data_IF_817530308751
#
_entry.id   IF_817530308751
#
_cell.length_a   1.000
_cell.length_b   1.000
_cell.length_c   1.000
_cell.angle_alpha   90.00
_cell.angle_beta   90.00
_cell.angle_gamma   90.00
#
_symmetry.space_group_name_H-M   'P 1'
#
loop_
_entity.id
_entity.type
_entity.pdbx_description
1 polymer ?
#
# COMPACT_ATOMS: atom_id res chain seq x y z
N UNK A 1 -39.95 2.14 -14.70
CA UNK A 1 -40.49 3.20 -13.62
C UNK A 1 -39.57 2.38 -12.57
N UNK A 2 -38.94 1.40 -12.08
CA UNK A 2 -38.62 0.74 -10.43
C UNK A 2 -37.45 1.59 -10.24
N UNK A 3 -36.90 2.15 -11.22
CA UNK A 3 -35.40 3.35 -10.73
C UNK A 3 -35.74 4.79 -10.00
N UNK A 4 -37.23 4.95 -10.70
CA UNK A 4 -37.87 6.28 -9.74
C UNK A 4 -38.26 5.68 -8.33
N UNK A 5 -38.99 4.52 -8.22
CA UNK A 5 -39.13 4.05 -7.09
C UNK A 5 -38.38 3.87 -5.72
N UNK A 6 -36.72 3.76 -7.19
CA UNK A 6 -35.97 3.44 -5.52
C UNK A 6 -34.92 4.56 -5.12
N UNK A 7 -35.37 5.48 -6.06
CA UNK A 7 -34.62 7.01 -5.66
C UNK A 7 -35.73 7.47 -4.53
N UNK A 8 -37.25 7.17 -4.80
CA UNK A 8 -38.56 8.17 -3.87
C UNK A 8 -38.19 6.85 -2.06
N UNK A 9 -37.40 6.05 -2.29
CA UNK A 9 -37.61 5.13 -1.30
C UNK A 9 -36.28 5.55 -0.10
N UNK A 10 -35.51 5.91 -1.28
CA UNK A 10 -34.34 6.32 -0.70
C UNK A 10 -33.97 7.93 -0.24
N UNK A 11 -34.76 8.92 -0.84
CA UNK A 11 -34.74 10.05 -0.46
C UNK A 11 -35.81 9.98 1.06
N UNK A 12 -36.81 9.34 0.93
CA UNK A 12 -37.68 9.17 2.54
C UNK A 12 -37.00 8.46 3.46
N UNK A 13 -36.11 7.57 3.14
CA UNK A 13 -35.50 6.86 4.07
C UNK A 13 -34.24 8.17 4.86
N UNK A 14 -33.68 8.82 3.89
CA UNK A 14 -32.73 9.85 4.31
C UNK A 14 -33.58 11.50 5.11
N UNK A 15 -34.74 11.31 4.58
CA UNK A 15 -35.41 12.42 5.22
C UNK A 15 -36.10 11.81 6.70
N UNK A 16 -36.13 10.15 7.06
CA UNK A 16 -36.43 9.74 8.43
C UNK A 16 -35.56 10.20 9.45
N UNK A 17 -33.88 9.21 8.63
CA UNK A 17 -32.93 9.48 9.04
C UNK A 17 -32.35 10.82 10.08
N UNK A 18 -32.37 11.69 8.83
CA UNK A 18 -32.40 13.39 9.70
C UNK A 18 -33.57 13.96 10.67
N UNK A 19 -34.42 13.46 10.50
CA UNK A 19 -35.93 13.77 11.69
C UNK A 19 -35.57 13.19 12.62
N UNK A 20 -35.07 12.25 12.81
CA UNK A 20 -34.73 11.40 14.15
C UNK A 20 -33.36 11.97 14.60
N UNK A 21 -32.53 12.18 13.83
CA UNK A 21 -31.24 12.81 14.08
C UNK A 21 -31.39 14.52 14.93
N UNK A 22 -32.61 15.25 14.55
CA UNK A 22 -32.65 16.83 14.52
C UNK A 22 -33.71 16.66 15.92
N UNK A 23 -34.53 15.62 15.83
CA UNK A 23 -35.33 15.12 17.39
C UNK A 23 -34.37 14.40 18.52
N UNK A 24 -33.54 14.09 18.23
CA UNK A 24 -32.56 13.34 19.25
C UNK A 24 -31.85 14.51 19.86
N UNK A 25 -31.50 16.04 18.60
CA UNK A 25 -30.81 16.92 19.38
C UNK A 25 -31.38 17.79 20.30
N UNK A 26 -33.00 17.96 19.98
CA UNK A 26 -33.38 18.73 20.62
C UNK A 26 -33.87 18.30 21.73
N UNK A 27 -34.18 16.84 21.66
CA UNK A 27 -34.38 16.14 23.29
C UNK A 27 -33.23 16.83 23.70
N UNK A 28 -31.84 16.52 23.29
CA UNK A 28 -30.71 16.66 24.22
C UNK A 28 -30.76 18.47 25.24
N UNK A 29 -31.06 19.36 24.46
CA UNK A 29 -31.26 20.55 24.64
C UNK A 29 -32.41 21.07 25.67
N UNK A 30 -33.15 20.29 26.31
CA UNK A 30 -34.31 20.48 26.75
C UNK A 30 -34.80 19.49 28.09
N UNK A 31 -33.39 19.38 28.89
CA UNK A 31 -33.76 18.60 29.92
C UNK A 31 -32.69 19.50 31.47
N UNK A 32 -33.80 20.79 31.65
CA UNK A 32 -33.30 21.16 33.04
C UNK A 32 -34.56 20.61 34.17
N UNK A 33 -33.50 20.15 35.11
CA UNK A 33 -34.08 20.48 36.48
C UNK A 33 -33.51 21.30 37.30
N UNK A 34 -33.94 22.42 37.92
CA UNK A 34 -33.28 23.23 39.07
C UNK A 34 -33.06 22.49 40.37
N UNK A 35 -32.33 22.98 40.87
CA UNK A 35 -31.55 22.57 42.42
C UNK A 35 -30.27 23.66 42.55
N UNK A 36 -29.97 24.19 43.88
CA UNK A 36 -28.85 25.13 43.63
C UNK A 36 -28.37 24.10 44.61
N UNK A 37 -26.95 24.30 44.43
CA UNK A 37 -25.78 23.99 45.70
C UNK A 37 -24.49 24.34 45.29
N UNK A 38 -23.58 25.18 45.74
CA UNK A 38 -22.30 25.93 45.77
C UNK A 38 -21.53 24.16 46.03
N UNK A 39 -20.65 24.02 44.76
CA UNK A 39 -19.15 23.89 45.18
C UNK A 39 -17.87 24.06 43.84
N UNK A 40 -17.22 24.52 44.47
CA UNK A 40 -16.02 25.21 43.78
C UNK A 40 -15.43 24.46 42.02
N UNK A 41 -14.90 25.03 41.24
CA UNK A 41 -14.74 24.87 40.30
C UNK A 41 -13.21 23.85 39.84
N UNK A 42 -13.83 22.60 39.31
CA UNK A 42 -12.36 21.42 38.97
C UNK A 42 -12.50 21.40 37.80
N UNK A 43 -10.82 21.24 37.26
CA UNK A 43 -10.76 20.72 35.65
C UNK A 43 -11.15 21.20 34.13
N UNK A 44 -9.89 20.92 33.49
CA UNK A 44 -10.16 21.41 32.57
C UNK A 44 -10.59 21.29 31.34
N UNK A 45 -11.21 22.17 30.42
CA UNK A 45 -11.78 22.10 29.05
C UNK A 45 -11.36 21.46 27.77
N UNK A 46 -12.28 20.06 27.79
CA UNK A 46 -11.78 19.72 26.61
C UNK A 46 -11.58 20.17 25.45
N UNK A 47 -11.05 20.53 24.31
CA UNK A 47 -11.22 21.46 22.93
C UNK A 47 -12.28 20.78 22.25
N UNK A 48 -13.30 21.45 21.64
CA UNK A 48 -14.15 20.39 21.14
C UNK A 48 -13.20 20.01 19.30
N UNK A 49 -14.07 18.33 19.41
CA UNK A 49 -13.76 17.90 18.49
C UNK A 49 -13.82 18.42 17.18
N UNK A 50 -12.80 18.35 16.07
CA UNK A 50 -13.32 19.21 14.80
C UNK A 50 -14.81 18.60 13.83
N UNK A 51 -15.58 19.31 13.69
CA UNK A 51 -16.48 18.89 12.75
C UNK A 51 -15.52 18.24 11.46
N UNK A 52 -16.36 16.86 11.53
CA UNK A 52 -16.28 15.65 10.55
C UNK A 52 -16.36 16.01 9.06
N UNK A 53 -15.18 16.88 7.87
CA UNK A 53 -15.34 16.55 6.77
C UNK A 53 -15.56 15.64 5.94
N UNK A 54 -17.11 15.17 6.20
CA UNK A 54 -18.57 14.21 5.97
C UNK A 54 -17.41 13.85 4.59
N UNK A 55 -17.23 14.95 3.34
CA UNK A 55 -16.85 14.64 2.17
C UNK A 55 -16.20 13.62 1.94
N UNK A 56 -14.65 14.22 2.90
CA UNK A 56 -13.75 12.71 2.69
C UNK A 56 -13.56 11.44 3.17
N UNK A 57 -14.53 11.15 4.34
CA UNK A 57 -14.61 9.85 4.79
C UNK A 57 -15.77 9.05 3.51
N UNK A 58 -16.70 10.09 2.94
CA UNK A 58 -17.67 9.06 1.80
C UNK A 58 -16.33 8.70 0.46
N UNK A 59 -15.27 9.75 -0.32
CA UNK A 59 -15.22 9.39 -0.58
C UNK A 59 -13.63 7.98 -0.82
N UNK A 60 -13.33 8.21 0.49
CA UNK A 60 -12.62 7.19 1.09
C UNK A 60 -13.26 5.60 1.26
N UNK A 61 -14.50 5.54 1.54
CA UNK A 61 -14.90 4.73 1.25
C UNK A 61 -15.48 3.83 0.44
N UNK A 62 -16.06 4.55 -0.56
CA UNK A 62 -15.78 4.43 -1.84
C UNK A 62 -14.73 3.49 -2.95
N UNK A 63 -13.26 5.09 -2.47
CA UNK A 63 -12.52 3.91 -2.44
C UNK A 63 -12.37 2.61 -2.50
N UNK A 64 -12.64 2.23 -0.70
CA UNK A 64 -12.35 1.18 0.30
C UNK A 64 -13.32 -0.09 -0.63
N UNK A 65 -14.60 0.78 -0.75
CA UNK A 65 -15.24 -0.80 -1.25
C UNK A 65 -15.24 -1.21 -2.83
N UNK A 66 -14.54 0.03 -3.59
CA UNK A 66 -14.09 -0.45 -5.33
C UNK A 66 -13.13 -1.36 -4.81
N UNK A 67 -11.90 -1.07 -4.12
CA UNK A 67 -10.83 -2.22 -4.39
C UNK A 67 -11.22 -3.53 -3.46
N UNK A 68 -12.06 -4.06 -2.45
CA UNK A 68 -13.11 -4.93 -2.32
C UNK A 68 -13.41 -5.71 -3.00
N UNK A 69 -14.59 -5.05 -3.81
CA UNK A 69 -15.47 -5.24 -5.18
C UNK A 69 -14.01 -6.02 -6.02
N UNK A 70 -13.28 -5.26 -6.46
CA UNK A 70 -12.16 -6.26 -7.23
C UNK A 70 -11.90 -6.93 -7.61
N UNK A 71 -11.94 -7.85 -8.59
CA UNK A 71 -11.59 -9.33 -9.10
C UNK A 71 -10.38 -9.47 -8.25
N UNK A 72 -10.24 -10.78 -8.19
CA UNK A 72 -9.66 -11.70 -6.82
C UNK A 72 -8.17 -10.81 -7.65
N UNK A 73 -7.33 -11.29 -8.94
CA UNK A 73 -6.32 -11.18 -9.58
C UNK A 73 -5.73 -9.43 -9.17
N UNK A 74 -6.56 -8.77 -9.65
CA UNK A 74 -6.50 -7.27 -9.08
C UNK A 74 -6.15 -7.10 -7.51
N UNK A 75 -7.15 -7.62 -6.45
CA UNK A 75 -6.45 -7.44 -5.45
C UNK A 75 -4.90 -8.06 -4.97
N UNK A 76 -4.86 -9.40 -5.33
CA UNK A 76 -3.47 -10.18 -5.43
C UNK A 76 -2.50 -9.38 -6.02
N UNK A 77 -1.99 -8.46 -6.87
CA UNK A 77 -1.44 -7.68 -7.59
C UNK A 77 -1.25 -6.43 -6.65
N UNK A 78 -2.10 -5.94 -6.39
CA UNK A 78 -1.84 -4.29 -5.22
C UNK A 78 -1.21 -4.89 -4.01
N UNK A 79 -1.57 -6.47 -3.24
CA UNK A 79 -0.69 -6.69 -2.44
C UNK A 79 0.94 -7.00 -2.81
N UNK A 80 1.01 -7.47 -3.68
CA UNK A 80 2.14 -8.21 -4.17
C UNK A 80 2.69 -6.52 -4.78
N UNK A 81 2.55 -5.65 -5.23
CA UNK A 81 3.00 -4.29 -5.92
C UNK A 81 3.61 -3.42 -4.11
N UNK A 82 2.48 -3.48 -3.42
CA UNK A 82 3.12 -3.29 -1.85
C UNK A 82 4.25 -3.83 -1.29
N UNK A 83 3.92 -5.12 -1.55
CA UNK A 83 5.64 -6.11 -0.60
C UNK A 83 6.71 -6.33 -1.70
N UNK A 84 6.61 -5.86 -3.19
CA UNK A 84 7.65 -5.60 -3.63
C UNK A 84 7.78 -4.35 -3.11
N UNK A 85 7.19 -2.70 -3.46
CA UNK A 85 7.44 -1.72 -2.95
C UNK A 85 8.66 -1.50 -1.35
N UNK A 86 7.76 -1.91 -0.44
CA UNK A 86 8.14 -1.52 1.01
C UNK A 86 9.36 -2.88 1.26
N UNK A 87 9.65 -3.85 0.53
CA UNK A 87 10.48 -5.12 0.87
C UNK A 87 9.83 -5.80 2.56
N UNK A 88 9.18 -5.49 3.39
CA UNK A 88 8.84 -5.54 4.16
C UNK A 88 7.78 -6.57 4.42
N UNK A 89 8.07 -7.76 5.67
CA UNK A 89 6.80 -8.61 5.80
C UNK A 89 5.63 -7.74 6.38
N UNK A 90 4.11 -8.15 5.26
CA UNK A 90 3.15 -7.68 6.93
C UNK A 90 2.26 -9.03 6.72
N UNK A 91 1.67 -8.52 8.33
CA UNK A 91 0.14 -9.41 8.62
C UNK A 91 -0.76 -9.25 7.93
N UNK A 92 -1.74 -9.87 7.52
CA UNK A 92 -3.00 -9.72 6.91
C UNK A 92 -3.73 -8.09 7.22
N UNK A 93 -3.81 -7.69 9.11
CA UNK A 93 -4.22 -6.77 9.40
C UNK A 93 -3.47 -5.74 9.23
N UNK A 94 -2.02 -5.49 8.58
CA UNK A 94 -1.65 -4.49 8.00
C UNK A 94 -1.49 -4.01 6.43
N UNK A 95 -1.79 -5.39 5.87
CA UNK A 95 -2.07 -5.34 4.28
C UNK A 95 -3.37 -4.78 3.76
N UNK A 96 -4.59 -5.07 5.23
CA UNK A 96 -5.71 -4.19 5.02
C UNK A 96 -5.83 -2.80 5.61
N UNK A 97 -4.70 -2.33 6.27
CA UNK A 97 -4.43 -1.07 6.63
C UNK A 97 -3.89 -0.23 5.28
N UNK A 98 -2.73 -1.06 4.93
CA UNK A 98 -2.17 0.00 4.08
C UNK A 98 -2.82 -0.34 2.28
N UNK A 99 -3.65 -1.34 2.07
CA UNK A 99 -4.00 -1.43 0.73
C UNK A 99 -5.37 -1.66 0.26
N UNK A 100 -5.73 -1.65 1.99
CA UNK A 100 -7.62 -1.69 1.63
C UNK A 100 -8.22 -3.32 1.50
N UNK A 101 -7.29 -4.38 1.12
CA UNK A 101 -7.48 -5.96 0.62
C UNK A 101 -7.45 -6.66 1.99
N UNK A 102 -8.48 -6.76 2.15
CA UNK A 102 -9.64 -7.71 3.40
C UNK A 102 -9.15 -9.37 3.20
N UNK A 103 -7.92 -10.07 3.56
CA UNK A 103 -7.94 -11.14 3.13
C UNK A 103 -8.33 -11.93 3.95
N UNK A 104 -9.24 -11.35 4.91
CA UNK A 104 -9.83 -12.25 6.31
C UNK A 104 -11.01 -12.95 5.68
N UNK A 105 -11.50 -11.72 5.09
CA UNK A 105 -13.19 -11.83 4.63
C UNK A 105 -13.62 -13.12 2.98
N UNK A 106 -11.73 -12.33 2.36
CA UNK A 106 -12.07 -13.16 0.99
C UNK A 106 -10.62 -14.33 1.04
N UNK A 107 -10.87 -15.74 1.48
CA UNK A 107 -9.96 -16.52 1.41
C UNK A 107 -8.94 -17.08 -0.05
N UNK A 108 -10.25 -16.81 -1.06
CA UNK A 108 -9.59 -17.30 -2.44
C UNK A 108 -8.11 -16.04 -2.60
N UNK A 109 -8.36 -14.74 -2.53
CA UNK A 109 -7.12 -13.62 -2.16
C UNK A 109 -5.98 -14.47 -1.31
N UNK A 110 -6.17 -15.19 0.33
CA UNK A 110 -5.52 -15.87 1.03
C UNK A 110 -4.88 -16.48 0.07
N UNK A 111 -5.39 -17.52 -0.27
CA UNK A 111 -4.97 -18.90 -0.68
C UNK A 111 -3.98 -18.84 -1.96
N UNK A 112 -4.55 -17.66 -2.89
CA UNK A 112 -3.74 -17.61 -3.88
C UNK A 112 -2.97 -16.94 -4.21
N UNK A 113 -2.97 -16.26 -2.78
CA UNK A 113 -1.04 -15.06 -2.59
C UNK A 113 -0.54 -15.91 -2.18
N UNK A 114 -0.50 -17.28 -0.89
CA UNK A 114 0.10 -18.33 -0.38
C UNK A 114 0.78 -18.88 -1.47
N UNK A 115 -0.04 -19.38 -2.44
CA UNK A 115 0.47 -20.26 -3.71
C UNK A 115 1.33 -19.63 -4.68
N UNK A 116 1.64 -18.11 -4.48
CA UNK A 116 1.99 -17.37 -5.59
C UNK A 116 4.05 -17.49 -5.15
N UNK A 117 4.34 -17.58 -6.89
CA UNK A 117 5.87 -17.95 -6.70
C UNK A 117 6.69 -16.76 -6.38
N UNK A 118 6.10 -15.43 -6.38
CA UNK A 118 6.57 -14.00 -5.98
C UNK A 118 6.25 -13.26 -4.56
N UNK A 119 5.47 -14.75 -3.89
CA UNK A 119 5.13 -14.54 -2.05
C UNK A 119 5.65 -15.44 -1.33
N UNK A 120 6.46 -15.19 -0.43
CA UNK A 120 6.55 -15.93 0.63
C UNK A 120 5.37 -16.01 1.69
N UNK A 121 5.22 -17.23 2.77
CA UNK A 121 4.16 -16.82 3.86
C UNK A 121 4.77 -18.10 4.92
N UNK A 122 5.04 -17.17 5.62
CA UNK A 122 5.62 -17.95 7.17
C UNK A 122 4.69 -18.34 7.82
N UNK A 123 3.47 -18.65 8.03
CA UNK A 123 2.32 -18.60 9.01
C UNK A 123 1.76 -17.93 9.22
N UNK A 124 2.21 -16.34 9.26
CA UNK A 124 1.56 -15.35 9.88
C UNK A 124 1.74 -13.76 9.22
N UNK A 125 2.67 -13.97 8.62
CA UNK A 125 3.27 -12.90 7.59
C UNK A 125 3.06 -13.09 5.80
N UNK A 126 3.43 -12.31 4.99
CA UNK A 126 3.78 -12.36 4.17
C UNK A 126 4.49 -11.18 3.62
N UNK A 127 5.36 -12.09 2.82
CA UNK A 127 7.09 -10.89 2.34
C UNK A 127 6.73 -11.29 1.02
N UNK A 128 8.15 -10.38 0.17
CA UNK A 128 8.19 -10.61 -1.60
C UNK A 128 9.74 -11.31 -1.58
N UNK A 129 8.60 -12.76 -2.26
CA UNK A 129 10.11 -13.50 -2.63
C UNK A 129 10.50 -13.30 -3.92
N UNK A 130 11.89 -12.54 -3.77
CA UNK A 130 12.89 -12.45 -5.39
C UNK A 130 13.04 -13.53 -5.83
N UNK A 131 13.16 -13.51 -7.02
CA UNK A 131 13.36 -14.50 -7.52
C UNK A 131 15.09 -14.87 -7.10
N UNK A 132 15.81 -14.11 -7.47
CA UNK A 132 17.27 -14.65 -6.63
C UNK A 132 16.81 -14.46 -4.99
N UNK A 133 17.44 -15.07 -4.14
CA UNK A 133 17.73 -14.84 -2.96
C UNK A 133 19.30 -14.60 -2.46
N UNK A 134 19.66 -13.34 -2.97
CA UNK A 134 20.62 -13.26 -2.80
C UNK A 134 21.01 -12.54 -0.99
N UNK A 135 21.77 -13.64 -0.68
CA UNK A 135 22.08 -12.96 0.63
C UNK A 135 23.66 -12.47 0.80
N UNK A 136 24.62 -12.70 -0.48
CA UNK A 136 25.76 -12.03 0.07
C UNK A 136 26.83 -11.36 -1.30
N UNK A 137 27.14 -10.48 -1.17
CA UNK A 137 27.96 -9.55 -2.57
C UNK A 137 28.40 -11.07 -3.69
N UNK A 138 28.66 -12.01 -3.13
CA UNK A 138 29.70 -13.00 -3.81
C UNK A 138 28.27 -13.61 -4.37
N UNK A 139 27.72 -13.67 -3.92
CA UNK A 139 26.61 -15.40 -4.45
C UNK A 139 25.92 -13.76 -5.55
N UNK A 140 25.43 -12.45 -5.65
CA UNK A 140 25.36 -11.73 -6.74
C UNK A 140 26.35 -11.29 -7.81
N UNK A 141 27.87 -11.16 -7.31
CA UNK A 141 28.61 -11.36 -8.56
C UNK A 141 28.73 -12.84 -9.80
N UNK A 142 28.88 -14.23 -9.04
CA UNK A 142 28.41 -15.21 -9.42
C UNK A 142 26.74 -15.28 -10.33
N UNK A 143 26.18 -14.58 -9.65
CA UNK A 143 25.04 -14.70 -10.68
C UNK A 143 25.24 -14.00 -12.01
N UNK A 144 25.23 -12.52 -11.45
CA UNK A 144 25.67 -11.87 -12.39
C UNK A 144 26.76 -11.95 -13.97
N UNK A 145 27.44 -13.11 -13.23
CA UNK A 145 28.52 -13.33 -14.08
C UNK A 145 27.65 -14.80 -15.14
N UNK A 146 26.74 -15.47 -14.75
CA UNK A 146 26.24 -16.57 -14.96
C UNK A 146 25.45 -15.09 -16.15
N UNK A 147 24.30 -14.17 -16.37
CA UNK A 147 23.71 -14.29 -17.03
C UNK A 147 24.43 -12.75 -17.88
N UNK A 148 25.22 -13.23 -18.80
CA UNK A 148 26.23 -12.11 -19.77
C UNK A 148 25.25 -11.07 -20.34
N UNK A 149 23.45 -11.57 -20.77
CA UNK A 149 22.30 -10.88 -21.31
C UNK A 149 22.48 -9.52 -20.54
N UNK A 150 22.75 -9.85 -19.03
CA UNK A 150 21.92 -8.65 -17.69
C UNK A 150 21.09 -9.30 -16.72
N UNK A 151 20.41 -8.13 -15.69
CA UNK A 151 20.08 -8.79 -15.09
C UNK A 151 18.78 -7.40 -14.47
N UNK A 152 17.48 -7.60 -14.39
CA UNK A 152 17.02 -6.26 -13.94
C UNK A 152 17.43 -6.13 -12.36
N UNK A 153 17.70 -4.95 -12.08
CA UNK A 153 18.30 -4.20 -10.69
C UNK A 153 16.93 -4.69 -9.77
N UNK A 154 15.48 -4.74 -10.15
CA UNK A 154 14.41 -5.24 -9.11
C UNK A 154 14.61 -6.76 -8.87
N UNK A 155 15.34 -7.16 -9.12
CA UNK A 155 15.69 -8.35 -9.01
C UNK A 155 16.92 -8.65 -8.33
N UNK A 156 17.58 -8.02 -8.19
CA UNK A 156 18.82 -7.63 -7.65
C UNK A 156 19.40 -7.10 -6.21
N UNK A 157 17.84 -6.49 -5.80
CA UNK A 157 17.85 -5.56 -4.67
C UNK A 157 17.80 -5.74 -3.53
N UNK A 158 17.56 -6.99 -3.41
CA UNK A 158 18.41 -7.83 -1.99
C UNK A 158 19.48 -7.48 -1.38
N UNK A 159 20.76 -7.38 -2.25
CA UNK A 159 22.13 -7.22 -1.24
C UNK A 159 22.10 -5.48 -1.56
N UNK A 160 21.51 -5.26 -0.07
CA UNK A 160 21.81 -3.75 0.31
C UNK A 160 23.23 -3.15 0.35
N UNK A 161 24.06 -3.69 -0.50
CA UNK A 161 25.79 -3.32 -0.30
C UNK A 161 26.18 -2.90 -1.67
N UNK A 162 26.20 -1.58 -2.61
CA UNK A 162 26.98 -0.84 -3.03
C UNK A 162 27.04 -1.88 -4.64
N UNK A 163 27.00 -1.90 -5.53
CA UNK A 163 27.62 -2.34 -6.78
C UNK A 163 28.89 -1.86 -7.65
N UNK A 164 29.65 -1.36 -6.50
CA UNK A 164 30.70 -0.18 -6.97
C UNK A 164 31.63 -1.17 -7.63
N UNK A 165 32.01 -0.55 -8.64
CA UNK A 165 33.00 -0.89 -9.85
C UNK A 165 33.26 -3.05 -10.44
N UNK A 166 32.05 -3.56 -10.10
CA UNK A 166 31.89 -4.45 -10.53
C UNK A 166 30.47 -4.80 -10.99
N UNK A 167 29.77 -3.95 -11.29
CA UNK A 167 28.78 -3.89 -12.47
C UNK A 167 28.36 -2.93 -12.71
N UNK A 168 27.97 -3.15 -14.11
CA UNK A 168 27.57 -1.89 -14.57
C UNK A 168 26.09 -1.60 -14.71
N UNK A 169 25.36 -0.65 -14.22
CA UNK A 169 24.07 -0.31 -14.27
C UNK A 169 23.70 0.32 -15.35
N UNK A 170 22.94 -0.08 -16.08
CA UNK A 170 22.12 0.63 -17.65
C UNK A 170 20.70 0.68 -17.34
N UNK A 171 20.65 2.13 -17.50
CA UNK A 171 19.02 2.32 -17.70
C UNK A 171 18.75 2.52 -18.97
N UNK A 172 17.99 1.42 -18.95
CA UNK A 172 17.43 1.56 -20.43
C UNK A 172 16.10 2.45 -20.99
N UNK A 173 16.48 3.30 -21.65
CA UNK A 173 15.27 4.52 -22.11
C UNK A 173 14.05 3.80 -22.41
N UNK A 174 14.02 2.97 -23.38
CA UNK A 174 12.71 2.62 -23.96
C UNK A 174 11.56 1.85 -23.05
N UNK A 175 12.62 0.89 -21.22
CA UNK A 175 11.40 0.29 -20.54
C UNK A 175 11.32 0.74 -19.20
N UNK A 176 12.18 2.14 -18.89
CA UNK A 176 13.21 2.76 -17.83
C UNK A 176 13.16 2.01 -16.41
N UNK A 177 13.68 0.60 -16.89
CA UNK A 177 14.39 -0.44 -15.63
C UNK A 177 15.43 -0.32 -15.79
N UNK A 178 16.10 -0.49 -15.04
CA UNK A 178 17.74 -0.56 -14.69
C UNK A 178 18.22 -2.15 -14.75
N UNK A 179 19.43 -2.30 -15.38
CA UNK A 179 19.48 -3.44 -15.61
C UNK A 179 20.87 -3.58 -15.78
N UNK A 180 21.20 -4.75 -14.99
CA UNK A 180 22.45 -4.86 -14.21
C UNK A 180 23.74 -5.69 -14.98
N UNK A 181 24.58 -5.46 -15.20
CA UNK A 181 25.89 -5.91 -16.67
C UNK A 181 26.70 -6.39 -15.41
N UNK A 182 27.99 -7.88 -15.52
CA UNK A 182 28.89 -7.96 -15.55
C UNK A 182 30.10 -7.13 -16.01
N UNK A 183 30.67 -6.41 -14.78
CA UNK A 183 32.03 -5.51 -15.19
C UNK A 183 32.91 -6.49 -14.77
N UNK A 184 34.11 -6.98 -15.73
CA UNK A 184 34.78 -7.41 -15.66
C UNK A 184 35.86 -6.61 -15.55
N UNK A 185 36.75 -6.58 -14.44
CA UNK A 185 37.74 -5.89 -14.17
C UNK A 185 39.34 -6.23 -14.70
N UNK A 186 38.87 -7.18 -15.51
CA UNK A 186 40.52 -7.53 -16.63
C UNK A 186 40.36 -6.85 -17.65
N UNK A 187 39.47 -6.02 -18.11
CA UNK A 187 39.09 -5.19 -19.23
C UNK A 187 38.92 -3.97 -18.74
N UNK A 188 39.63 -3.00 -18.34
CA UNK A 188 39.22 -1.50 -17.85
C UNK A 188 39.24 -1.40 -19.43
N UNK A 189 37.89 -0.68 -19.34
CA UNK A 189 37.45 0.44 -20.50
C UNK A 189 37.57 1.95 -20.03
N UNK A 190 38.74 2.41 -20.50
CA UNK A 190 38.97 3.83 -20.02
C UNK A 190 38.08 4.87 -21.72
N UNK A 191 37.40 5.53 -20.99
CA UNK A 191 36.82 6.77 -22.47
C UNK A 191 37.77 7.98 -21.86
N UNK A 192 38.24 8.02 -23.00
CA UNK A 192 39.12 9.52 -22.93
C UNK A 192 38.33 10.62 -23.12
N UNK A 193 38.83 11.73 -22.11
CA UNK A 193 37.76 13.18 -21.79
C UNK A 193 37.42 13.80 -22.69
N UNK A 194 37.78 13.57 -24.01
CA UNK A 194 37.40 14.29 -24.99
C UNK A 194 36.06 13.80 -25.57
N UNK A 195 36.03 12.52 -25.59
CA UNK A 195 34.80 11.60 -25.93
C UNK A 195 33.89 11.88 -24.88
N UNK A 196 34.38 12.31 -23.79
CA UNK A 196 32.70 12.57 -22.57
C UNK A 196 32.10 13.74 -22.98
N UNK A 197 33.06 14.75 -23.83
CA UNK A 197 32.47 16.33 -23.97
C UNK A 197 31.36 15.89 -24.94
N UNK A 198 31.15 14.84 -25.79
CA UNK A 198 30.30 14.65 -26.77
C UNK A 198 29.21 13.99 -26.63
N UNK A 199 28.68 13.26 -25.10
CA UNK A 199 27.76 12.28 -24.55
C UNK A 199 27.87 13.39 -22.94
#
# INVERSE_FOLDING_TARGET
MALQESLAKFKKQQEKCQSTLTSIAAKAVSSKPSVPQNFAPAAPTKPPTPAAKFSNDTERLQHINSIRKAPVGAQIKRVIDLLLETRQAFTLEQINEACYVDMNANKAVFDSLRNNPKVNYDGKRFSYKSKHDLKDKSQLLVLIRKFPEGIAVIDLLQCTGGFTGQVWLLSNFDSQEDIAYPNDPRVPIKVDDDLKQFF
#
